data_IF_282006575406
#
_entry.id   IF_282006575406
#
_cell.length_a   1.000
_cell.length_b   1.000
_cell.length_c   1.000
_cell.angle_alpha   90.00
_cell.angle_beta   90.00
_cell.angle_gamma   90.00
#
_symmetry.space_group_name_H-M   'P 1'
#
loop_
_entity.id
_entity.type
_entity.pdbx_description
1 polymer ?
#
# COMPACT_ATOMS: atom_id res chain seq x y z
N UNK A 1 -20.93 58.68 -8.13
CA UNK A 1 -21.36 58.92 -6.96
C UNK A 1 -21.69 57.11 -7.11
N UNK A 2 -21.54 56.81 -5.33
CA UNK A 2 -21.73 55.58 -4.53
C UNK A 2 -22.94 54.99 -4.48
N UNK A 3 -22.89 53.67 -4.63
CA UNK A 3 -23.19 53.11 -3.35
C UNK A 3 -23.37 51.54 -3.44
N UNK A 4 -22.76 50.54 -2.56
CA UNK A 4 -22.55 49.27 -1.98
C UNK A 4 -23.55 48.42 -2.44
N UNK A 5 -22.89 47.47 -2.46
CA UNK A 5 -23.21 45.92 -2.62
C UNK A 5 -22.91 45.72 -1.09
N UNK A 6 -23.80 45.17 -0.19
CA UNK A 6 -23.65 44.11 0.85
C UNK A 6 -23.32 43.03 0.62
N UNK A 7 -22.84 41.89 1.21
CA UNK A 7 -22.61 42.12 2.49
C UNK A 7 -23.05 40.35 3.08
N UNK A 8 -22.13 39.56 3.96
CA UNK A 8 -22.10 38.24 3.44
C UNK A 8 -23.00 37.82 4.81
N UNK A 9 -22.75 36.14 4.98
CA UNK A 9 -23.10 35.59 5.92
C UNK A 9 -23.70 34.33 5.86
N UNK A 10 -22.79 33.15 5.66
CA UNK A 10 -22.73 31.80 5.89
C UNK A 10 -24.12 31.20 6.39
N UNK A 11 -23.72 29.37 5.44
CA UNK A 11 -24.42 28.89 5.46
C UNK A 11 -23.63 27.41 6.32
N UNK A 12 -23.84 27.53 7.61
CA UNK A 12 -23.21 26.66 8.71
C UNK A 12 -23.42 25.38 8.41
N UNK A 13 -23.02 24.32 8.00
CA UNK A 13 -23.52 23.07 7.71
C UNK A 13 -22.35 22.43 9.14
N UNK A 14 -23.38 22.32 10.45
CA UNK A 14 -23.20 21.36 11.90
C UNK A 14 -22.75 19.72 10.89
N UNK A 15 -21.84 19.41 11.39
CA UNK A 15 -21.29 17.67 11.53
C UNK A 15 -21.12 17.41 12.90
N UNK A 16 -21.30 16.22 13.56
CA UNK A 16 -21.28 15.97 15.08
C UNK A 16 -20.01 15.15 15.03
N UNK A 17 -19.38 15.84 15.94
CA UNK A 17 -17.78 14.65 16.55
C UNK A 17 -18.69 13.72 17.27
N UNK A 18 -18.07 12.91 16.61
CA UNK A 18 -18.38 11.70 17.77
C UNK A 18 -16.88 11.26 18.18
N UNK A 19 -17.50 11.15 19.26
CA UNK A 19 -15.86 10.50 20.61
C UNK A 19 -15.61 9.52 20.57
N UNK A 20 -14.01 8.73 19.79
CA UNK A 20 -13.43 7.89 20.20
C UNK A 20 -13.39 7.43 21.17
N UNK A 21 -14.07 6.20 22.21
CA UNK A 21 -13.47 5.59 23.44
C UNK A 21 -12.36 4.67 23.22
N UNK A 22 -11.15 5.00 23.75
CA UNK A 22 -10.49 4.11 24.11
C UNK A 22 -10.96 3.23 25.20
N UNK A 23 -11.38 1.97 25.18
CA UNK A 23 -11.67 1.01 25.94
C UNK A 23 -10.53 0.00 25.94
N UNK A 24 -9.19 -0.69 26.32
CA UNK A 24 -9.10 -1.35 26.73
C UNK A 24 -8.29 -1.85 27.92
N UNK A 25 -8.86 -1.85 29.14
CA UNK A 25 -8.54 -2.71 30.58
C UNK A 25 -8.17 -4.05 30.34
N UNK A 26 -7.46 -3.97 31.22
CA UNK A 26 -7.07 -5.89 31.89
C UNK A 26 -6.25 -6.66 31.36
N UNK A 27 -5.17 -7.21 32.26
CA UNK A 27 -4.97 -8.20 33.08
C UNK A 27 -5.70 -9.06 33.25
N UNK A 28 -4.56 -10.41 33.80
CA UNK A 28 -4.50 -11.25 34.48
C UNK A 28 -3.77 -11.99 34.04
N UNK A 29 -3.37 -13.43 34.36
CA UNK A 29 -2.93 -13.09 35.63
C UNK A 29 -1.78 -14.43 36.27
N UNK A 30 -1.09 -14.40 36.87
CA UNK A 30 -0.18 -15.38 37.34
C UNK A 30 -0.53 -16.97 37.44
N UNK A 31 0.37 -17.84 37.78
CA UNK A 31 0.20 -18.85 38.85
C UNK A 31 0.23 -20.30 37.95
N UNK A 32 0.79 -22.16 38.53
CA UNK A 32 1.63 -22.05 39.31
C UNK A 32 2.43 -23.26 38.56
N UNK A 33 3.50 -23.27 39.06
CA UNK A 33 4.50 -24.25 39.21
C UNK A 33 3.36 -25.65 40.46
N UNK A 34 3.70 -26.98 39.66
CA UNK A 34 3.55 -27.99 40.56
C UNK A 34 4.22 -29.55 39.77
N UNK A 35 5.48 -30.24 40.91
CA UNK A 35 5.97 -31.06 40.20
C UNK A 35 4.92 -32.29 41.42
N UNK A 36 5.09 -33.69 40.68
CA UNK A 36 4.54 -34.53 41.44
C UNK A 36 5.31 -35.79 40.57
N UNK A 37 6.07 -36.24 41.72
CA UNK A 37 6.74 -37.37 41.95
C UNK A 37 5.98 -38.00 42.30
N UNK A 38 5.52 -39.37 41.76
CA UNK A 38 5.59 -40.68 42.54
C UNK A 38 4.43 -41.86 41.69
N UNK A 39 5.40 -42.88 41.53
CA UNK A 39 5.26 -44.11 41.41
C UNK A 39 4.77 -45.21 40.45
N UNK A 40 5.83 -46.48 40.37
CA UNK A 40 5.54 -47.18 39.47
C UNK A 40 4.88 -48.04 39.23
N UNK A 41 4.77 -48.92 38.19
CA UNK A 41 3.80 -49.99 37.64
C UNK A 41 4.50 -50.82 36.65
N UNK A 42 4.90 -51.73 37.29
CA UNK A 42 5.22 -52.79 36.30
C UNK A 42 4.09 -53.71 35.47
N UNK A 43 3.88 -53.77 34.14
CA UNK A 43 3.64 -54.69 33.10
C UNK A 43 3.08 -54.89 31.90
N UNK A 44 3.80 -55.39 31.10
CA UNK A 44 2.58 -55.74 29.57
C UNK A 44 3.14 -55.04 28.42
N UNK A 45 3.84 -55.85 27.64
CA UNK A 45 3.42 -55.38 26.27
C UNK A 45 2.40 -55.88 25.47
N UNK A 46 1.59 -54.79 25.53
CA UNK A 46 0.22 -54.91 24.87
C UNK A 46 0.50 -54.39 23.80
N UNK A 47 1.08 -54.79 22.69
CA UNK A 47 1.09 -54.08 21.42
C UNK A 47 -0.36 -54.06 20.54
N UNK A 48 -1.11 -53.18 21.12
CA UNK A 48 -1.71 -51.87 20.47
C UNK A 48 -1.19 -51.64 19.10
N UNK A 49 -1.81 -52.23 18.16
CA UNK A 49 -1.55 -51.62 16.60
C UNK A 49 -2.12 -50.09 16.84
N UNK A 50 -1.47 -48.99 17.18
CA UNK A 50 -1.11 -47.59 17.10
C UNK A 50 -1.69 -47.77 15.46
N UNK A 51 -2.76 -47.85 14.66
CA UNK A 51 -2.48 -46.92 13.55
C UNK A 51 -2.24 -45.95 13.70
N UNK A 52 -1.14 -45.10 14.01
CA UNK A 52 -1.35 -43.43 14.57
C UNK A 52 -1.42 -42.60 12.95
N UNK A 53 -2.36 -41.96 12.87
CA UNK A 53 -2.88 -41.36 11.94
C UNK A 53 -2.16 -40.13 12.32
N UNK A 54 -1.04 -39.53 12.06
CA UNK A 54 -0.55 -38.39 12.60
C UNK A 54 -0.61 -37.31 10.80
N UNK A 55 -0.82 -37.95 9.78
CA UNK A 55 -0.88 -37.21 8.82
C UNK A 55 -2.23 -35.97 8.44
N UNK A 56 -2.70 -36.07 9.17
CA UNK A 56 -3.91 -35.01 8.97
C UNK A 56 -3.66 -33.65 9.97
N UNK A 57 -3.61 -33.73 10.88
CA UNK A 57 -3.48 -32.57 11.71
C UNK A 57 -1.78 -31.58 10.99
N UNK A 58 -0.61 -32.78 11.00
CA UNK A 58 0.42 -32.07 10.51
C UNK A 58 0.20 -31.19 8.50
N UNK A 59 -0.40 -32.26 7.80
CA UNK A 59 -0.85 -31.49 6.66
C UNK A 59 -1.99 -30.32 6.68
N UNK A 60 -2.88 -30.29 7.65
CA UNK A 60 -3.71 -29.08 7.79
C UNK A 60 -2.33 -27.51 8.48
N UNK A 61 -1.73 -27.96 9.64
CA UNK A 61 -0.90 -27.15 10.18
C UNK A 61 0.09 -26.87 9.15
N UNK A 62 0.96 -27.17 7.76
CA UNK A 62 1.79 -26.64 6.40
C UNK A 62 0.59 -26.14 5.90
N UNK A 63 -0.50 -26.21 5.37
CA UNK A 63 -1.40 -25.68 4.36
C UNK A 63 -1.91 -24.47 4.69
N UNK A 64 -1.81 -24.22 6.86
CA UNK A 64 -2.13 -22.99 7.36
C UNK A 64 -0.94 -22.18 7.11
N UNK A 65 0.01 -22.72 6.91
CA UNK A 65 1.92 -21.56 6.96
C UNK A 65 1.66 -21.53 5.75
N UNK A 66 1.42 -21.73 4.68
CA UNK A 66 1.42 -22.02 3.45
C UNK A 66 0.43 -20.70 2.70
N UNK A 67 -1.01 -20.33 3.49
CA UNK A 67 -2.33 -19.50 3.09
C UNK A 67 -1.53 -18.69 3.92
N UNK A 68 -0.80 -18.43 5.30
CA UNK A 68 -0.17 -17.18 5.97
C UNK A 68 0.27 -16.30 4.74
N UNK A 69 1.40 -17.12 4.17
CA UNK A 69 3.03 -16.91 3.28
C UNK A 69 2.30 -16.31 2.31
N UNK A 70 1.44 -16.43 1.26
CA UNK A 70 0.53 -15.86 0.58
C UNK A 70 0.22 -15.09 0.55
N UNK A 71 -0.63 -14.75 1.89
CA UNK A 71 -1.80 -13.30 2.34
C UNK A 71 -0.19 -12.37 2.58
N UNK A 72 0.99 -12.75 3.38
CA UNK A 72 2.05 -11.58 3.60
C UNK A 72 2.54 -10.85 2.16
N UNK A 73 2.55 -11.89 1.16
CA UNK A 73 3.15 -12.04 -0.24
C UNK A 73 2.08 -10.65 -1.18
N UNK A 74 0.83 -10.98 -1.16
CA UNK A 74 0.27 -10.29 -1.55
C UNK A 74 0.04 -9.05 -0.96
N UNK A 75 -0.19 -9.12 0.49
CA UNK A 75 -0.23 -7.25 1.27
C UNK A 75 1.23 -6.52 0.99
N UNK A 76 2.14 -7.60 0.78
CA UNK A 76 3.47 -6.55 0.32
C UNK A 76 3.41 -5.80 -1.41
N UNK A 77 2.60 -6.64 -1.81
CA UNK A 77 2.30 -6.55 -3.54
C UNK A 77 0.98 -4.97 -3.50
N UNK A 78 0.48 -5.32 -3.05
CA UNK A 78 -1.04 -4.42 -2.34
C UNK A 78 -0.42 -3.05 -1.54
N UNK A 79 0.31 -3.11 -0.94
CA UNK A 79 1.02 -1.91 -0.66
C UNK A 79 1.86 -0.82 -1.63
N UNK A 80 2.44 -1.92 -2.23
CA UNK A 80 3.82 -1.33 -3.53
C UNK A 80 2.44 -0.62 -4.51
N UNK A 81 1.92 -1.52 -4.63
CA UNK A 81 0.89 -0.99 -5.93
C UNK A 81 0.04 0.11 -5.50
N UNK A 82 -0.55 0.27 -3.89
CA UNK A 82 -0.81 1.64 -4.03
C UNK A 82 0.12 2.84 -3.64
N UNK A 83 1.33 2.61 -3.29
CA UNK A 83 2.46 3.59 -3.22
C UNK A 83 3.18 3.79 -4.81
N UNK A 84 2.75 3.10 -5.94
CA UNK A 84 2.79 3.22 -7.10
C UNK A 84 2.11 4.08 -7.91
N UNK A 85 0.61 3.75 -7.15
CA UNK A 85 -0.68 4.78 -7.57
C UNK A 85 -0.63 6.13 -6.74
N UNK A 86 -0.37 6.36 -5.81
CA UNK A 86 0.34 7.34 -5.12
C UNK A 86 1.34 8.40 -6.00
N UNK A 87 2.36 7.97 -6.09
CA UNK A 87 3.18 8.61 -7.00
C UNK A 87 3.04 8.88 -8.48
N UNK A 88 2.19 8.29 -8.89
CA UNK A 88 1.52 8.76 -10.26
C UNK A 88 0.54 9.54 -10.15
N UNK A 89 -0.26 9.86 -9.12
CA UNK A 89 -0.95 10.99 -9.03
C UNK A 89 -0.26 11.79 -8.52
N UNK A 90 0.75 12.42 -7.81
CA UNK A 90 1.70 13.20 -7.48
C UNK A 90 2.51 13.91 -8.79
N UNK A 91 2.63 12.83 -9.48
CA UNK A 91 3.47 12.88 -10.90
C UNK A 91 2.82 13.74 -11.31
N UNK A 92 1.41 13.53 -11.54
CA UNK A 92 -0.08 14.54 -12.51
C UNK A 92 0.13 15.59 -11.65
N UNK A 93 -0.30 16.04 -10.75
CA UNK A 93 -0.27 17.26 -9.91
C UNK A 93 0.51 17.98 -10.28
N UNK A 94 2.38 17.70 -10.12
CA UNK A 94 3.27 18.77 -10.24
C UNK A 94 3.49 19.19 -12.28
N UNK A 95 3.09 17.79 -13.09
CA UNK A 95 3.20 18.23 -14.40
C UNK A 95 1.61 19.16 -15.15
N UNK A 96 1.08 18.96 -14.09
CA UNK A 96 -0.34 20.38 -14.00
C UNK A 96 0.09 21.21 -13.93
N UNK A 97 1.13 21.73 -12.70
CA UNK A 97 1.62 22.91 -12.27
C UNK A 97 2.45 23.61 -13.23
N UNK A 98 3.56 22.61 -13.69
CA UNK A 98 4.36 22.86 -14.97
C UNK A 98 3.73 23.39 -15.93
N UNK A 99 2.53 22.99 -16.41
CA UNK A 99 1.96 23.35 -17.47
C UNK A 99 1.10 24.82 -17.14
N UNK A 100 0.60 25.00 -15.81
CA UNK A 100 -0.14 26.16 -15.20
C UNK A 100 1.38 27.28 -15.34
N UNK A 101 2.17 26.76 -15.33
CA UNK A 101 3.58 28.18 -15.22
C UNK A 101 3.48 28.38 -16.57
N UNK A 102 3.79 27.09 -17.80
CA UNK A 102 3.91 27.71 -19.10
C UNK A 102 2.72 28.42 -19.67
N UNK A 103 1.79 28.20 -19.40
CA UNK A 103 0.49 28.80 -19.93
C UNK A 103 0.08 30.41 -19.13
N UNK A 104 0.61 30.75 -18.03
CA UNK A 104 0.99 31.44 -17.70
C UNK A 104 2.16 33.12 -17.95
N UNK A 105 2.92 32.21 -18.73
CA UNK A 105 4.18 32.65 -19.79
C UNK A 105 3.62 32.40 -20.75
N UNK A 106 2.51 32.51 -21.05
CA UNK A 106 2.40 32.46 -23.19
C UNK A 106 3.08 31.83 -23.94
N UNK A 107 3.25 30.42 -23.63
CA UNK A 107 4.64 29.80 -24.27
C UNK A 107 6.06 30.07 -24.69
N UNK A 108 5.94 31.06 -23.75
CA UNK A 108 7.38 32.19 -24.26
C UNK A 108 8.48 31.07 -23.34
N UNK A 109 9.62 30.67 -24.50
CA UNK A 109 11.02 30.42 -23.80
C UNK A 109 11.28 30.55 -22.09
N UNK A 110 11.80 29.76 -21.71
CA UNK A 110 12.06 29.53 -20.27
C UNK A 110 12.71 30.52 -19.56
N UNK A 111 13.95 31.41 -20.42
CA UNK A 111 14.97 32.16 -20.86
C UNK A 111 14.30 33.68 -20.73
N UNK A 112 13.04 33.86 -20.79
CA UNK A 112 12.34 34.77 -21.34
C UNK A 112 11.35 35.27 -19.57
N UNK A 113 11.17 34.08 -19.21
CA UNK A 113 10.18 34.08 -17.93
C UNK A 113 10.86 34.45 -16.84
N UNK A 114 10.15 35.42 -16.06
CA UNK A 114 10.60 36.36 -14.72
C UNK A 114 11.33 35.45 -13.52
N UNK A 115 12.34 36.49 -13.27
CA UNK A 115 13.21 35.19 -12.25
C UNK A 115 12.72 34.04 -11.61
N UNK A 116 11.40 34.57 -11.05
CA UNK A 116 10.97 33.82 -9.71
C UNK A 116 10.19 33.19 -10.46
N UNK A 117 9.39 32.53 -11.78
CA UNK A 117 9.15 31.78 -12.14
C UNK A 117 9.88 30.37 -12.93
N UNK A 118 11.13 30.67 -13.52
CA UNK A 118 12.65 30.37 -13.55
C UNK A 118 12.51 29.08 -12.53
N UNK A 119 12.58 29.90 -10.97
CA UNK A 119 13.21 29.12 -10.04
C UNK A 119 12.24 27.98 -9.54
N UNK A 120 10.44 28.77 -9.82
CA UNK A 120 9.24 27.75 -9.72
C UNK A 120 9.70 26.46 -10.76
N UNK A 121 9.84 27.16 -11.97
CA UNK A 121 10.27 26.35 -12.66
C UNK A 121 10.91 24.97 -12.32
N UNK A 122 12.33 25.50 -11.93
CA UNK A 122 13.17 24.78 -11.83
C UNK A 122 13.41 23.76 -10.52
N UNK A 123 12.71 24.21 -9.49
CA UNK A 123 12.10 23.22 -8.38
C UNK A 123 10.47 22.11 -8.65
N UNK A 124 10.04 22.76 -9.31
CA UNK A 124 8.89 21.75 -10.25
C UNK A 124 9.27 20.92 -10.51
N UNK A 125 10.23 21.12 -11.48
CA UNK A 125 10.82 20.07 -12.63
C UNK A 125 12.06 19.25 -11.85
N UNK A 126 12.69 19.47 -10.72
CA UNK A 126 13.47 18.43 -10.29
C UNK A 126 12.64 17.69 -9.09
N UNK A 127 11.58 18.27 -8.36
CA UNK A 127 10.77 17.50 -8.05
C UNK A 127 9.72 16.14 -9.04
N UNK A 128 9.80 16.58 -9.59
CA UNK A 128 9.49 15.60 -10.87
C UNK A 128 9.67 14.83 -11.21
N UNK A 129 11.17 14.77 -11.56
CA UNK A 129 12.33 14.19 -11.71
C UNK A 129 12.56 13.52 -10.98
N UNK A 130 12.52 13.82 -9.59
CA UNK A 130 12.73 13.07 -8.51
C UNK A 130 11.52 11.84 -7.87
N UNK A 131 10.42 12.45 -8.53
CA UNK A 131 9.05 11.39 -7.93
C UNK A 131 9.04 10.40 -8.99
N UNK A 132 9.29 10.81 -10.24
CA UNK A 132 9.56 9.66 -11.56
C UNK A 132 10.65 8.60 -11.21
N UNK A 133 11.50 8.94 -10.96
CA UNK A 133 12.60 7.90 -9.99
C UNK A 133 12.49 7.35 -9.35
N UNK A 134 11.58 7.70 -8.40
CA UNK A 134 11.24 6.56 -7.56
C UNK A 134 9.86 5.99 -7.43
N UNK A 135 8.79 6.29 -8.20
CA UNK A 135 7.72 5.56 -9.09
C UNK A 135 9.05 4.35 -9.89
N UNK A 136 9.74 4.43 -10.51
CA UNK A 136 10.86 3.27 -11.41
C UNK A 136 11.39 2.56 -10.63
N UNK A 137 12.21 2.96 -9.26
CA UNK A 137 12.78 2.24 -9.04
C UNK A 137 11.72 0.97 -8.16
N UNK A 138 10.36 1.69 -7.68
CA UNK A 138 9.77 0.79 -6.93
C UNK A 138 8.93 -0.01 -7.92
N UNK A 139 8.73 0.18 -8.98
CA UNK A 139 8.04 -0.59 -10.33
C UNK A 139 9.16 -1.71 -10.67
N UNK A 140 9.96 -0.82 -10.78
CA UNK A 140 11.46 -2.25 -11.05
C UNK A 140 11.23 -3.25 -9.59
N UNK A 141 11.31 -3.07 -8.06
CA UNK A 141 11.07 -3.68 -7.36
C UNK A 141 9.85 -4.60 -7.05
N UNK A 142 8.78 -3.95 -7.64
CA UNK A 142 7.34 -4.78 -7.84
C UNK A 142 7.59 -5.87 -8.81
N UNK A 143 8.01 -5.40 -10.11
CA UNK A 143 8.03 -6.52 -11.09
C UNK A 143 9.18 -7.58 -10.79
N UNK A 144 9.95 -7.17 -10.64
CA UNK A 144 11.35 -8.35 -10.31
C UNK A 144 10.23 -8.88 -9.29
N UNK A 145 10.07 -8.42 -8.26
CA UNK A 145 9.08 -9.45 -7.12
C UNK A 145 7.96 -10.27 -7.50
N UNK A 146 7.17 -9.84 -8.71
CA UNK A 146 6.12 -10.32 -9.41
C UNK A 146 6.48 -11.42 -10.57
N UNK A 147 7.28 -11.20 -11.01
CA UNK A 147 8.68 -12.24 -11.54
C UNK A 147 9.11 -13.13 -11.34
N UNK A 148 9.69 -12.69 -9.84
CA UNK A 148 10.49 -14.06 -9.25
C UNK A 148 9.78 -14.74 -8.42
N UNK A 149 8.81 -14.28 -8.57
CA UNK A 149 7.40 -15.37 -7.51
C UNK A 149 6.22 -16.14 -8.30
N UNK A 150 6.41 -15.87 -9.43
CA UNK A 150 5.14 -16.06 -9.95
C UNK A 150 3.62 -15.39 -10.06
N UNK A 151 3.71 -14.18 -9.71
CA UNK A 151 2.78 -13.73 -9.46
C UNK A 151 1.54 -14.60 -9.56
N UNK A 152 0.56 -15.64 -8.67
CA UNK A 152 -0.35 -16.70 -8.57
C UNK A 152 -1.87 -16.34 -8.70
N UNK A 153 -2.00 -14.85 -8.36
CA UNK A 153 -3.35 -14.34 -8.16
C UNK A 153 -3.93 -13.62 -9.19
N UNK A 154 -4.21 -14.41 -10.32
CA UNK A 154 -4.66 -13.70 -11.49
C UNK A 154 -6.37 -13.94 -11.65
N UNK A 155 -6.82 -14.90 -10.50
CA UNK A 155 -7.99 -14.35 -10.55
C UNK A 155 -9.04 -14.11 -9.41
N UNK A 156 -10.30 -13.30 -9.28
CA UNK A 156 -10.57 -13.20 -7.60
C UNK A 156 -10.62 -14.20 -6.83
N UNK A 157 -10.75 -15.05 -7.60
CA UNK A 157 -10.97 -16.54 -6.49
C UNK A 157 -9.88 -17.06 -6.15
N UNK A 158 -8.31 -16.53 -6.94
CA UNK A 158 -7.11 -17.24 -6.06
C UNK A 158 -6.68 -15.65 -4.75
N UNK A 159 -7.50 -15.02 -4.90
CA UNK A 159 -7.08 -13.72 -3.74
C UNK A 159 -7.37 -14.12 -2.41
N UNK A 160 -6.18 -14.26 -1.37
CA UNK A 160 -6.51 -14.47 -0.25
C UNK A 160 -7.40 -13.81 0.38
N UNK A 161 -7.86 -14.22 1.46
CA UNK A 161 -9.61 -13.92 2.14
C UNK A 161 -9.00 -12.45 2.54
N UNK A 162 -10.31 -11.42 2.39
CA UNK A 162 -10.23 -9.85 2.62
C UNK A 162 -9.51 -9.73 1.20
N UNK A 163 -8.95 -10.10 0.27
CA UNK A 163 -8.71 -9.23 -0.96
C UNK A 163 -9.47 -9.25 -1.82
N UNK A 164 -9.71 -7.84 -2.19
CA UNK A 164 -11.21 -7.49 -3.37
C UNK A 164 -10.64 -7.52 -4.95
N UNK A 165 -8.92 -6.78 -4.26
CA UNK A 165 -8.38 -6.29 -6.01
C UNK A 165 -7.20 -7.24 -7.20
N UNK A 166 -7.00 -7.69 -8.22
CA UNK A 166 -6.63 -8.11 -8.59
C UNK A 166 -5.10 -7.17 -9.13
N UNK A 167 -3.98 -7.52 -8.74
CA UNK A 167 -2.91 -6.32 -8.94
C UNK A 167 -2.34 -6.80 -9.99
N UNK A 168 -2.17 -5.30 -10.78
CA UNK A 168 -1.32 -5.64 -12.16
C UNK A 168 -0.45 -6.32 -11.93
N UNK A 169 -0.50 -7.25 -12.88
CA UNK A 169 0.80 -8.22 -13.15
C UNK A 169 2.67 -7.32 -13.68
N UNK A 170 2.40 -6.05 -14.06
CA UNK A 170 3.34 -5.36 -14.70
C UNK A 170 3.07 -3.92 -14.68
N UNK A 171 3.99 -3.23 -14.13
CA UNK A 171 4.37 -1.73 -14.43
C UNK A 171 5.19 -0.91 -14.73
N UNK A 172 4.82 -0.18 -15.56
CA UNK A 172 5.83 0.41 -16.52
C UNK A 172 6.44 1.67 -15.70
N UNK A 173 7.55 1.67 -16.29
CA UNK A 173 8.28 3.16 -16.07
C UNK A 173 7.79 4.12 -16.68
N UNK A 174 7.68 5.40 -15.88
CA UNK A 174 7.36 6.55 -16.40
C UNK A 174 8.58 7.48 -17.09
N UNK A 175 8.88 7.26 -18.37
CA UNK A 175 9.62 7.99 -19.03
C UNK A 175 9.19 9.43 -18.89
N UNK A 176 10.57 10.18 -19.36
CA UNK A 176 10.76 11.48 -19.74
C UNK A 176 10.29 12.14 -21.01
N UNK A 177 9.96 11.22 -21.91
CA UNK A 177 9.61 11.07 -23.20
C UNK A 177 8.32 12.19 -23.27
N UNK A 178 8.16 13.04 -23.51
CA UNK A 178 7.37 14.23 -23.93
C UNK A 178 6.38 13.32 -24.54
N UNK A 179 5.47 13.16 -23.92
CA UNK A 179 3.72 13.43 -24.97
C UNK A 179 3.81 14.29 -25.62
N UNK A 180 4.60 14.83 -26.41
CA UNK A 180 4.19 16.33 -27.39
C UNK A 180 3.05 16.30 -27.37
N UNK A 181 2.24 16.79 -26.54
CA UNK A 181 1.11 17.76 -27.03
C UNK A 181 -0.03 17.14 -28.13
N UNK A 182 -0.83 15.61 -27.86
CA UNK A 182 -1.91 15.66 -28.44
C UNK A 182 -2.93 15.98 -27.73
N UNK A 183 -3.20 17.18 -28.09
CA UNK A 183 -4.76 18.13 -28.71
C UNK A 183 -4.81 19.41 -28.35
#
# INVERSE_FOLDING_TARGET
MNTVKQGASSGGAHFPFLPVSLSSASLFSALVLSASLFFGFLALPVQAAQTSSPDLSQSQSQAQAQAHLRRLQYNRLASQAQELASLRYRVADVEKSLSALSTRNHGASVDSWSQSDRRSYESLHKKLVALKAQHNQLAESYNSFMAANGYPFTDRHDLPRGASVVLLRQVMPLTDVKHFLLN
#
